data_IF_179943205293
#
_entry.id   IF_179943205293
#
_cell.length_a   1.000
_cell.length_b   1.000
_cell.length_c   1.000
_cell.angle_alpha   90.00
_cell.angle_beta   90.00
_cell.angle_gamma   90.00
#
_symmetry.space_group_name_H-M   'P 1'
#
loop_
_entity.id
_entity.type
_entity.pdbx_description
1 polymer ?
#
# COMPACT_ATOMS: atom_id res chain seq x y z
N UNK A 1 -11.92 11.30 -33.83
CA UNK A 1 -12.48 11.13 -31.96
C UNK A 1 -12.68 9.50 -31.87
N UNK A 2 -11.78 8.74 -31.36
CA UNK A 2 -11.48 7.34 -31.00
C UNK A 2 -10.30 7.49 -29.81
N UNK A 3 -10.14 8.48 -29.38
CA UNK A 3 -8.38 8.12 -28.33
C UNK A 3 -9.04 8.03 -26.89
N UNK A 4 -10.66 8.74 -26.88
CA UNK A 4 -10.74 8.88 -25.49
C UNK A 4 -11.09 7.20 -24.59
N UNK A 5 -11.52 6.64 -25.74
CA UNK A 5 -12.44 5.28 -24.91
C UNK A 5 -11.11 4.34 -24.76
N UNK A 6 -10.21 4.19 -25.08
CA UNK A 6 -8.99 3.38 -25.00
C UNK A 6 -8.09 3.79 -23.41
N UNK A 7 -8.10 5.44 -23.38
CA UNK A 7 -7.52 5.88 -22.36
C UNK A 7 -8.59 5.60 -20.92
N UNK A 8 -9.77 5.94 -21.17
CA UNK A 8 -10.85 5.40 -20.16
C UNK A 8 -10.46 3.98 -19.85
N UNK A 9 -9.82 3.32 -20.73
CA UNK A 9 -9.82 1.51 -20.38
C UNK A 9 -8.71 1.09 -19.89
N UNK A 10 -7.54 2.02 -20.04
CA UNK A 10 -6.43 2.11 -19.12
C UNK A 10 -6.81 2.57 -17.93
N UNK A 11 -7.76 3.30 -17.25
CA UNK A 11 -8.33 3.71 -16.19
C UNK A 11 -8.86 2.65 -15.85
N UNK A 12 -9.13 1.53 -16.69
CA UNK A 12 -9.22 -0.12 -15.11
C UNK A 12 -8.11 -0.29 -14.70
N UNK A 13 -8.63 -0.45 -13.09
CA UNK A 13 -8.30 -1.54 -12.31
C UNK A 13 -7.04 -1.10 -11.62
N UNK A 14 -6.43 0.10 -11.31
CA UNK A 14 -5.26 0.10 -10.13
C UNK A 14 -6.20 -0.16 -8.63
N UNK A 15 -5.31 -1.70 -8.28
CA UNK A 15 -5.10 -2.02 -7.21
C UNK A 15 -4.49 -1.14 -6.42
N UNK A 16 -4.43 -1.07 -4.93
CA UNK A 16 -3.51 -0.05 -3.82
C UNK A 16 -2.84 -1.17 -3.07
N UNK A 17 -1.44 -0.95 -2.50
CA UNK A 17 -0.75 -1.72 -1.87
C UNK A 17 -0.73 -0.35 -0.61
N UNK A 18 -0.97 -0.78 0.94
CA UNK A 18 -0.87 0.10 1.48
C UNK A 18 0.39 -0.75 2.83
N UNK A 19 1.10 -0.24 3.14
CA UNK A 19 1.91 -0.62 4.27
C UNK A 19 3.18 0.36 5.21
N UNK A 20 2.86 0.03 5.76
CA UNK A 20 3.71 0.79 7.02
C UNK A 20 5.59 0.48 6.88
N UNK A 21 6.04 1.65 7.35
CA UNK A 21 7.58 1.27 6.74
C UNK A 21 8.26 1.78 8.09
N UNK A 22 9.95 2.33 7.95
CA UNK A 22 10.67 2.85 9.00
C UNK A 22 10.02 4.10 8.90
N UNK A 23 9.93 5.16 10.01
CA UNK A 23 9.23 6.66 9.74
C UNK A 23 10.36 7.39 8.78
N UNK A 24 10.70 8.57 7.72
CA UNK A 24 10.98 9.28 7.43
C UNK A 24 10.28 10.49 7.52
N UNK A 25 11.50 11.97 7.06
CA UNK A 25 10.80 13.15 7.44
C UNK A 25 11.29 13.42 5.80
N UNK A 26 10.59 14.70 5.18
CA UNK A 26 10.87 15.20 3.70
C UNK A 26 11.55 16.42 4.04
N UNK A 27 11.94 16.88 4.64
CA UNK A 27 12.48 17.96 5.62
C UNK A 27 12.44 18.33 7.16
N UNK A 28 13.35 19.29 7.12
CA UNK A 28 13.35 19.95 8.87
C UNK A 28 10.99 20.67 9.07
N UNK A 29 11.22 20.35 10.06
CA UNK A 29 9.31 20.62 10.27
C UNK A 29 8.39 20.09 9.85
N UNK A 30 8.66 19.02 8.71
CA UNK A 30 8.05 18.29 8.05
C UNK A 30 6.85 17.48 8.82
N UNK A 31 5.91 17.25 8.88
CA UNK A 31 5.11 15.49 9.08
C UNK A 31 5.93 14.36 8.45
N UNK A 32 5.86 13.52 10.11
CA UNK A 32 7.01 11.86 9.75
C UNK A 32 5.70 11.45 9.05
N UNK A 33 6.18 10.79 7.62
CA UNK A 33 5.86 9.82 6.95
C UNK A 33 6.65 8.57 7.63
N UNK A 34 5.28 8.00 7.75
CA UNK A 34 5.44 6.48 8.03
C UNK A 34 4.22 5.09 7.93
N UNK A 35 3.86 5.42 6.52
CA UNK A 35 3.07 4.62 5.88
C UNK A 35 2.37 5.22 4.44
N UNK A 36 2.93 3.96 3.96
CA UNK A 36 2.47 4.99 1.85
C UNK A 36 1.52 3.97 1.24
N UNK A 37 1.12 4.37 0.32
CA UNK A 37 0.23 3.79 -0.42
C UNK A 37 0.50 4.14 -2.23
N UNK A 38 0.33 2.91 -2.69
CA UNK A 38 1.21 2.72 -3.99
C UNK A 38 0.37 2.08 -5.10
N UNK A 39 0.23 2.48 -6.43
CA UNK A 39 -0.56 1.69 -7.24
C UNK A 39 0.49 0.24 -7.11
N UNK A 40 -0.68 -0.93 -7.34
CA UNK A 40 0.03 -1.98 -7.46
C UNK A 40 0.94 -2.71 -8.27
N UNK A 41 0.45 -1.86 -9.49
CA UNK A 41 1.49 -1.84 -10.77
C UNK A 41 3.41 -1.35 -10.26
N UNK A 42 3.44 -0.43 -9.81
CA UNK A 42 4.62 0.11 -9.22
C UNK A 42 5.57 -1.62 -8.65
N UNK A 43 4.95 -2.23 -7.94
CA UNK A 43 5.48 -3.62 -7.90
C UNK A 43 6.51 -4.41 -8.93
N UNK A 44 5.95 -3.77 -10.05
CA UNK A 44 6.86 -4.35 -11.50
C UNK A 44 7.62 -3.85 -12.11
N UNK A 45 8.19 -2.36 -11.29
CA UNK A 45 8.87 -1.58 -11.56
C UNK A 45 10.38 -2.38 -11.71
N UNK A 46 11.27 -1.76 -12.39
CA UNK A 46 13.06 -2.66 -12.52
C UNK A 46 13.50 -2.61 -11.02
N UNK A 47 13.53 -1.89 -10.47
CA UNK A 47 13.94 -1.76 -9.48
C UNK A 47 13.51 -2.20 -8.28
N UNK A 48 12.16 -2.34 -8.14
CA UNK A 48 11.96 -3.24 -6.85
C UNK A 48 12.20 -5.15 -7.21
N UNK A 49 12.97 -5.48 -6.36
CA UNK A 49 13.18 -6.85 -6.06
C UNK A 49 12.48 -7.91 -6.77
N UNK A 50 13.05 -8.07 -7.99
CA UNK A 50 12.16 -9.51 -8.78
C UNK A 50 13.20 -11.05 -9.20
N UNK A 51 11.80 -11.78 -8.71
CA UNK A 51 10.88 -11.87 -9.21
C UNK A 51 9.69 -11.73 -8.22
N UNK A 52 9.95 -11.29 -6.72
CA UNK A 52 8.95 -11.21 -5.57
C UNK A 52 8.29 -10.32 -5.63
N UNK A 53 8.68 -8.71 -6.16
CA UNK A 53 7.52 -7.69 -6.79
C UNK A 53 6.71 -8.03 -7.78
N UNK A 54 6.76 -8.80 -8.67
CA UNK A 54 5.61 -9.50 -9.92
C UNK A 54 4.64 -10.28 -9.06
N UNK A 55 5.36 -11.19 -7.91
CA UNK A 55 4.25 -12.40 -7.39
C UNK A 55 3.69 -11.44 -6.51
N UNK A 56 4.33 -10.84 -5.75
CA UNK A 56 3.23 -9.59 -4.98
C UNK A 56 1.87 -8.66 -5.56
N UNK A 57 2.43 -8.46 -6.68
CA UNK A 57 1.69 -7.88 -7.51
C UNK A 57 0.64 -9.11 -8.17
N UNK A 58 0.72 -10.09 -8.13
CA UNK A 58 -0.55 -11.41 -8.60
C UNK A 58 -1.23 -11.59 -7.50
N UNK A 59 0.18 -11.65 -6.76
CA UNK A 59 -1.47 -11.69 -5.07
C UNK A 59 -2.44 -10.87 -4.83
N UNK A 60 -1.97 -9.39 -5.53
CA UNK A 60 -3.00 -8.04 -5.22
C UNK A 60 -4.23 -8.16 -6.10
N UNK A 61 -3.82 -8.93 -7.22
CA UNK A 61 -4.96 -8.67 -8.54
C UNK A 61 -5.95 -9.58 -9.05
N UNK A 62 -5.83 -10.82 -7.92
CA UNK A 62 -6.33 -12.07 -8.23
C UNK A 62 -7.41 -11.78 -7.37
N UNK A 63 -9.03 -11.83 -7.46
CA UNK A 63 -9.91 -11.89 -7.01
C UNK A 63 -10.50 -10.51 -6.20
N UNK A 64 -9.72 -9.31 -6.47
CA UNK A 64 -10.16 -7.99 -6.28
C UNK A 64 -11.26 -7.35 -6.87
N UNK A 65 -11.61 -6.42 -6.00
CA UNK A 65 -12.28 -4.89 -6.93
C UNK A 65 -11.77 -3.88 -7.05
N UNK A 66 -11.91 -3.06 -8.59
CA UNK A 66 -11.11 -2.32 -9.01
C UNK A 66 -11.09 -0.60 -7.60
N UNK A 67 -10.23 -0.43 -7.43
CA UNK A 67 -9.91 0.63 -6.66
C UNK A 67 -9.88 -0.13 -4.90
N UNK A 68 -9.23 -1.22 -4.90
CA UNK A 68 -9.14 -1.25 -3.44
C UNK A 68 -8.04 -1.17 -2.68
N UNK A 69 -7.50 -0.75 -1.70
CA UNK A 69 -6.64 -0.51 -1.09
C UNK A 69 -6.70 -1.77 -0.22
N UNK A 70 -5.18 -2.75 -0.32
CA UNK A 70 -5.18 -3.65 0.28
C UNK A 70 -3.52 -4.00 1.24
N UNK A 71 -3.94 -3.79 2.37
CA UNK A 71 -2.73 -3.73 3.10
C UNK A 71 -1.83 -4.88 3.52
N UNK A 72 -0.50 -5.07 3.75
CA UNK A 72 0.07 -5.51 3.65
C UNK A 72 -0.02 -6.64 4.43
N UNK A 73 -0.68 -6.44 5.87
CA UNK A 73 -1.02 -6.79 6.92
C UNK A 73 -2.25 -8.38 6.33
N UNK A 74 -3.10 -7.48 5.00
CA UNK A 74 -4.31 -8.72 4.50
C UNK A 74 -3.82 -9.35 3.87
N UNK A 75 -2.92 -9.19 3.13
CA UNK A 75 -2.02 -10.23 2.24
C UNK A 75 -1.40 -11.15 3.55
N UNK A 76 -0.78 -10.25 4.28
CA UNK A 76 -0.04 -11.48 5.17
C UNK A 76 -0.72 -12.49 5.66
N UNK A 77 -1.96 -12.30 6.28
CA UNK A 77 -3.36 -12.28 6.64
C UNK A 77 -4.08 -13.86 5.78
N UNK A 78 -3.79 -13.75 4.32
CA UNK A 78 -4.09 -14.61 3.24
C UNK A 78 -2.77 -15.44 3.16
N UNK A 79 -2.09 -15.01 3.69
CA UNK A 79 -0.64 -15.95 3.41
C UNK A 79 -0.45 -17.09 4.48
N UNK A 80 -1.73 -17.01 5.22
CA UNK A 80 -1.71 -18.58 6.59
C UNK A 80 -0.84 -17.45 7.59
N UNK A 81 -0.97 -16.08 8.00
CA UNK A 81 -0.40 -15.91 8.99
C UNK A 81 0.77 -14.90 8.78
N UNK A 82 1.27 -15.05 7.55
CA UNK A 82 2.80 -14.91 7.05
C UNK A 82 3.75 -16.36 6.82
N UNK A 83 2.81 -17.23 7.13
CA UNK A 83 3.71 -18.69 6.72
C UNK A 83 4.29 -18.94 5.30
N UNK A 84 3.14 -18.46 4.11
CA UNK A 84 3.43 -18.54 3.20
C UNK A 84 4.38 -17.48 2.59
N UNK A 85 4.88 -16.30 3.05
CA UNK A 85 5.61 -15.66 2.56
C UNK A 85 6.83 -16.49 1.78
N UNK A 86 7.57 -17.50 2.50
CA UNK A 86 8.92 -17.93 1.74
C UNK A 86 8.69 -18.33 0.39
N UNK A 87 7.55 -18.60 -0.18
CA UNK A 87 7.29 -19.01 -1.44
C UNK A 87 6.79 -18.21 -2.22
N UNK A 88 6.44 -16.77 -1.87
CA UNK A 88 6.26 -15.86 -2.25
C UNK A 88 7.23 -14.92 -2.82
N UNK A 89 7.79 -14.93 -1.86
CA UNK A 89 9.40 -13.54 -1.95
C UNK A 89 9.66 -12.85 -0.54
N UNK A 90 10.86 -12.02 -0.70
CA UNK A 90 11.33 -11.07 0.15
C UNK A 90 10.24 -9.86 0.16
N UNK A 91 9.20 -9.52 0.86
CA UNK A 91 8.20 -8.74 1.12
C UNK A 91 9.02 -7.78 1.85
N UNK A 92 9.86 -7.75 2.74
CA UNK A 92 10.59 -7.06 3.47
C UNK A 92 11.62 -6.27 2.73
N UNK A 93 12.11 -6.89 1.89
CA UNK A 93 13.37 -5.81 0.34
C UNK A 93 12.26 -5.31 -0.41
N UNK A 94 11.39 -5.91 -1.04
CA UNK A 94 9.81 -4.91 -2.09
C UNK A 94 9.72 -4.02 -1.28
N UNK A 95 8.92 -3.99 0.39
CA UNK A 95 8.54 -2.36 0.64
C UNK A 95 10.38 -1.27 0.93
N UNK A 96 11.25 -1.90 1.15
CA UNK A 96 12.18 -0.87 1.74
C UNK A 96 12.69 -0.42 -0.30
N UNK A 97 12.61 -1.38 -1.70
CA UNK A 97 12.46 -0.86 -2.81
C UNK A 97 11.34 0.23 -3.07
N UNK A 98 10.40 -0.61 -2.76
CA UNK A 98 9.02 0.71 -2.75
C UNK A 98 9.22 2.00 -1.90
N UNK A 99 9.54 1.86 -0.94
CA UNK A 99 10.02 3.56 -0.29
C UNK A 99 11.38 4.18 -0.83
N UNK A 100 12.02 3.41 -1.07
CA UNK A 100 13.09 4.32 -1.84
C UNK A 100 12.48 4.90 -3.23
N UNK A 101 12.07 4.19 -4.20
CA UNK A 101 11.44 4.61 -5.54
C UNK A 101 10.39 6.17 -5.10
N UNK A 102 9.46 5.82 -4.16
CA UNK A 102 9.06 7.37 -3.74
C UNK A 102 9.81 8.37 -3.36
N UNK A 103 10.59 7.73 -2.49
CA UNK A 103 11.33 9.17 -2.09
C UNK A 103 12.30 9.30 -2.95
N UNK A 104 12.45 8.98 -4.11
CA UNK A 104 13.33 9.69 -5.09
C UNK A 104 12.31 10.18 -6.21
N UNK A 105 11.04 10.47 -6.00
CA UNK A 105 9.91 10.76 -7.23
C UNK A 105 9.66 9.59 -8.37
N UNK A 106 10.54 8.76 -8.04
CA UNK A 106 10.44 7.49 -9.37
C UNK A 106 9.02 6.71 -9.58
N UNK A 107 8.53 6.96 -8.41
CA UNK A 107 6.29 7.01 -9.01
C UNK A 107 5.61 7.79 -7.68
N UNK A 108 4.50 7.76 -8.15
CA UNK A 108 3.77 9.06 -7.63
C UNK A 108 3.16 7.95 -6.11
N UNK A 109 2.93 8.09 -5.11
CA UNK A 109 2.15 7.71 -3.87
C UNK A 109 1.87 8.27 -3.03
N UNK A 110 0.55 8.13 -2.25
CA UNK A 110 -0.44 8.58 -0.71
C UNK A 110 0.81 8.29 -0.02
N UNK A 111 1.40 9.30 0.29
CA UNK A 111 2.83 9.06 2.06
C UNK A 111 1.54 9.50 3.00
N UNK A 112 1.83 9.23 4.03
CA UNK A 112 0.74 9.87 5.43
C UNK A 112 1.86 9.30 6.27
N UNK A 113 1.23 10.14 7.54
CA UNK A 113 2.08 10.13 8.83
C UNK A 113 0.87 9.76 9.56
N UNK A 114 0.31 8.44 9.67
CA UNK A 114 -0.56 8.05 10.52
C UNK A 114 0.16 7.65 12.19
N UNK A 115 -1.09 8.42 12.69
CA UNK A 115 -0.55 8.31 14.31
C UNK A 115 -0.46 7.20 15.06
N UNK A 116 0.17 6.58 16.21
CA UNK A 116 0.64 5.41 15.83
C UNK A 116 -0.49 4.06 16.37
N UNK A 117 -1.64 4.33 16.90
CA UNK A 117 -2.86 3.77 17.16
C UNK A 117 -3.36 3.45 15.66
N UNK A 118 -3.43 4.45 14.99
CA UNK A 118 -3.94 3.64 13.53
C UNK A 118 -2.97 3.31 12.75
N UNK A 119 -1.45 3.28 12.87
CA UNK A 119 -0.41 2.79 11.95
C UNK A 119 -0.46 1.43 12.40
N UNK A 120 -0.72 1.02 13.71
CA UNK A 120 -0.68 -0.57 14.32
C UNK A 120 -1.58 -1.12 14.11
N UNK A 121 -3.20 -0.69 13.94
CA UNK A 121 -4.34 -0.94 13.10
C UNK A 121 -4.81 -1.27 12.00
N UNK A 122 -3.65 -0.67 10.73
CA UNK A 122 -3.34 -1.09 9.63
C UNK A 122 -2.05 -2.17 9.81
N UNK A 123 -1.21 -2.24 10.49
CA UNK A 123 -0.16 -3.54 10.67
C UNK A 123 -1.00 -4.29 11.71
N UNK A 124 -2.16 -4.48 12.36
CA UNK A 124 -2.55 -5.56 12.19
C UNK A 124 -2.84 -6.68 11.43
N UNK A 125 -3.59 -8.03 11.50
CA UNK A 125 -4.32 -8.58 10.68
C UNK A 125 -5.48 -8.04 10.75
N UNK A 126 -6.60 -8.38 10.24
CA UNK A 126 -7.93 -7.48 9.36
C UNK A 126 -8.53 -7.87 10.56
N UNK A 127 -8.71 -9.45 11.11
CA UNK A 127 -9.33 -9.55 12.59
C UNK A 127 -8.73 -9.53 13.68
N UNK A 128 -7.85 -8.62 13.63
CA UNK A 128 -6.69 -8.92 15.02
C UNK A 128 -7.23 -7.30 15.93
N UNK A 129 -6.57 -7.30 17.46
CA UNK A 129 -6.99 -6.74 18.13
C UNK A 129 -5.66 -5.82 18.25
N UNK A 130 -6.04 -4.67 18.78
CA UNK A 130 -4.48 -3.64 18.97
C UNK A 130 -4.75 -3.44 20.56
N UNK A 131 -4.03 -3.71 21.55
CA UNK A 131 -4.27 -3.04 23.25
C UNK A 131 -3.38 -1.90 23.40
N UNK A 132 -3.87 -1.01 23.29
CA UNK A 132 -2.73 0.40 23.64
C UNK A 132 -3.32 0.60 25.39
N UNK A 133 -2.16 0.84 26.34
CA UNK A 133 -1.86 1.37 27.65
C UNK A 133 -2.36 2.71 27.48
N UNK A 134 -3.38 3.31 28.40
CA UNK A 134 -3.80 4.46 29.03
C UNK A 134 -2.96 4.93 29.55
N UNK A 135 -2.04 5.73 29.46
CA UNK A 135 -1.29 6.41 30.61
C UNK A 135 -1.56 7.05 31.33
N UNK A 136 -2.59 7.76 31.51
CA UNK A 136 -3.39 7.99 32.81
C UNK A 136 -4.26 7.48 33.70
N UNK A 137 -4.84 6.38 33.20
CA UNK A 137 -5.70 5.40 34.04
C UNK A 137 -4.55 4.30 34.05
N UNK A 138 -3.98 3.73 33.28
CA UNK A 138 -2.99 2.88 33.81
C UNK A 138 -4.28 1.49 32.84
N UNK A 139 -5.06 1.74 32.35
CA UNK A 139 -6.14 0.59 31.80
C UNK A 139 -5.84 0.26 30.20
N UNK A 140 -6.00 -0.68 30.07
CA UNK A 140 -5.48 -1.35 28.98
C UNK A 140 -6.85 -0.90 27.93
N UNK A 141 -6.83 -0.07 26.81
CA UNK A 141 -8.12 -0.16 25.73
C UNK A 141 -7.79 -1.32 24.70
N UNK A 142 -8.93 -2.01 24.06
CA UNK A 142 -9.33 -2.74 23.19
C UNK A 142 -9.54 -2.20 22.08
N UNK A 143 -8.65 -1.94 20.72
CA UNK A 143 -9.57 -2.03 19.54
C UNK A 143 -9.15 -2.82 18.27
N UNK A 144 -10.45 -3.10 17.64
CA UNK A 144 -10.47 -4.11 16.86
C UNK A 144 -10.64 -3.75 15.36
N UNK A 145 -11.15 -4.53 14.57
CA UNK A 145 -11.99 -4.32 13.52
C UNK A 145 -12.52 -3.23 12.71
N UNK A 146 -13.66 -2.57 13.78
CA UNK A 146 -14.11 -1.51 13.56
C UNK A 146 -13.40 -0.13 13.75
N UNK A 147 -12.43 -0.09 14.38
CA UNK A 147 -11.53 0.90 14.27
C UNK A 147 -10.53 1.09 13.55
N UNK A 148 -10.06 -0.15 12.87
CA UNK A 148 -9.10 -0.78 11.95
C UNK A 148 -10.16 -0.49 10.39
N UNK A 149 -11.40 -0.45 10.56
CA UNK A 149 -12.01 -0.27 9.06
C UNK A 149 -12.41 1.76 9.18
N UNK A 150 -12.14 2.31 10.09
CA UNK A 150 -12.33 3.70 10.15
C UNK A 150 -11.32 4.08 9.85
N UNK A 151 -10.33 3.72 9.89
CA UNK A 151 -8.27 4.27 9.70
C UNK A 151 -8.51 3.64 8.18
N UNK A 152 -9.15 2.81 7.93
CA UNK A 152 -9.21 2.56 6.32
C UNK A 152 -9.95 3.37 5.32
N UNK A 153 -11.50 3.96 6.14
CA UNK A 153 -12.35 5.17 5.33
C UNK A 153 -11.48 5.67 5.42
N UNK A 154 -10.70 6.96 6.21
CA UNK A 154 -10.15 7.98 5.64
C UNK A 154 -9.38 7.98 5.02
N UNK A 155 -7.56 6.65 5.05
CA UNK A 155 -7.16 6.04 3.93
C UNK A 155 -7.69 6.49 2.72
N UNK A 156 -9.17 5.70 2.32
CA UNK A 156 -9.39 6.15 1.09
C UNK A 156 -10.70 6.99 0.36
N UNK A 157 -10.55 7.88 1.25
CA UNK A 157 -10.95 9.18 1.48
C UNK A 157 -9.46 9.96 0.66
N UNK A 158 -8.86 10.14 1.46
CA UNK A 158 -7.06 10.92 1.41
C UNK A 158 -6.64 10.40 -0.76
N UNK A 159 -6.55 8.75 -0.59
CA UNK A 159 -6.29 8.82 -2.47
C UNK A 159 -7.54 9.12 -2.84
N UNK A 160 -8.87 8.65 -2.35
CA UNK A 160 -10.04 9.23 -3.24
C UNK A 160 -9.56 10.40 -3.95
N UNK A 161 -9.33 11.56 -3.26
CA UNK A 161 -9.09 13.05 -3.18
C UNK A 161 -7.97 13.41 -4.10
N UNK A 162 -6.97 12.45 -3.82
CA UNK A 162 -5.76 12.34 -4.46
C UNK A 162 -5.52 12.10 -6.14
N UNK A 163 -6.68 10.49 -6.59
CA UNK A 163 -6.99 10.57 -7.65
C UNK A 163 -7.76 10.89 -8.77
N UNK A 164 -8.84 11.66 -7.83
CA UNK A 164 -9.64 11.98 -8.42
C UNK A 164 -9.19 13.60 -9.52
N UNK A 165 -7.70 13.95 -9.57
CA UNK A 165 -7.27 14.45 -10.51
C UNK A 165 -6.11 13.80 -11.09
N UNK A 166 -5.36 13.07 -10.90
CA UNK A 166 -4.63 11.97 -11.43
C UNK A 166 -4.47 10.80 -10.90
N UNK A 167 -4.68 9.57 -11.77
CA UNK A 167 -4.08 7.98 -11.19
C UNK A 167 -2.96 8.07 -10.81
N UNK A 168 -2.36 7.15 -9.92
CA UNK A 168 -0.96 6.93 -9.38
C UNK A 168 -0.16 6.70 -10.62
N UNK A 169 1.11 7.02 -10.76
CA UNK A 169 1.99 7.22 -11.71
C UNK A 169 2.49 5.77 -11.47
N UNK A 170 2.73 4.82 -11.85
CA UNK A 170 3.42 3.77 -11.26
C UNK A 170 5.07 3.57 -11.56
N UNK A 171 5.32 4.63 -12.44
CA UNK A 171 6.81 4.82 -12.31
C UNK A 171 6.92 4.56 -14.21
N UNK A 172 8.36 4.41 -14.74
CA UNK A 172 8.50 4.47 -16.05
C UNK A 172 9.03 2.68 -15.93
N UNK A 173 9.04 2.08 -17.27
CA UNK A 173 9.73 0.61 -17.71
C UNK A 173 9.37 -0.61 -17.06
N UNK A 174 7.94 -0.55 -16.44
CA UNK A 174 7.35 -1.85 -15.83
C UNK A 174 7.31 -2.62 -16.81
N UNK A 175 7.69 -4.17 -15.72
CA UNK A 175 7.90 -5.46 -16.40
C UNK A 175 6.45 -5.71 -16.73
N UNK A 176 6.20 -5.88 -18.24
CA UNK A 176 4.92 -5.95 -18.58
C UNK A 176 4.24 -5.14 -19.90
N UNK A 177 5.48 -4.17 -19.93
CA UNK A 177 5.40 -2.81 -21.25
C UNK A 177 6.04 -3.17 -21.88
N UNK A 178 6.29 -4.69 -22.59
CA UNK A 178 6.68 -5.22 -23.90
C UNK A 178 5.31 -5.28 -24.88
N UNK A 179 5.02 -4.14 -25.29
CA UNK A 179 4.28 -4.02 -26.46
C UNK A 179 4.47 -4.75 -27.35
N UNK A 180 3.46 -5.72 -28.37
CA UNK A 180 3.73 -6.76 -29.04
C UNK A 180 4.64 -6.20 -30.45
N UNK A 181 5.88 -6.66 -30.84
CA UNK A 181 6.48 -6.05 -32.02
C UNK A 181 5.44 -5.71 -32.98
#
# INVERSE_FOLDING_TARGET
MTQTQADDQVRARMMYLLFAHEPYYLGPGTMEINTTVVAATTLLHPHVLQPDGARIHDLLIHGRRPGEIIPLSTLTHELDGGAGWPDVGDWERVISDLVHLVRHGDCDALSLGLPDLARALICAGPHSQVRALDSASGKAVVYGAAERAAVMTEITKFLAALVTERDLWPGEGLLGDAGPP
#
